data_IF_269274039538
#
_entry.id   IF_269274039538
#
_cell.length_a   1.000
_cell.length_b   1.000
_cell.length_c   1.000
_cell.angle_alpha   90.00
_cell.angle_beta   90.00
_cell.angle_gamma   90.00
#
_symmetry.space_group_name_H-M   'P 1'
#
loop_
_entity.id
_entity.type
_entity.pdbx_description
1 polymer ?
#
# COMPACT_ATOMS: atom_id res chain seq x y z
N UNK A 1 -19.80 -8.29 7.68
CA UNK A 1 -18.46 -7.51 8.25
C UNK A 1 -18.87 -5.92 8.08
N UNK A 2 -19.19 -5.46 8.84
CA UNK A 2 -19.32 -4.12 9.50
C UNK A 2 -17.68 -2.93 8.72
N UNK A 3 -18.50 -1.59 7.82
CA UNK A 3 -17.02 -0.97 7.42
C UNK A 3 -15.88 -0.68 8.45
N UNK A 4 -16.22 -0.46 9.58
CA UNK A 4 -15.21 -0.37 11.12
C UNK A 4 -14.04 -1.83 10.86
N UNK A 5 -14.84 -2.56 10.62
CA UNK A 5 -14.26 -4.27 10.76
C UNK A 5 -13.11 -4.48 9.14
N UNK A 6 -13.72 -4.11 8.01
CA UNK A 6 -13.02 -3.78 7.17
C UNK A 6 -11.56 -2.49 7.18
N UNK A 7 -12.12 -1.65 7.31
CA UNK A 7 -11.59 -0.58 7.63
C UNK A 7 -9.96 -0.69 8.90
N UNK A 8 -10.39 -1.81 9.52
CA UNK A 8 -9.15 -1.88 10.70
C UNK A 8 -8.09 -2.96 9.70
N UNK A 9 -9.17 -4.04 8.83
CA UNK A 9 -8.31 -5.12 8.40
C UNK A 9 -7.36 -4.10 7.25
N UNK A 10 -7.65 -3.55 6.41
CA UNK A 10 -7.15 -3.27 5.69
C UNK A 10 -6.20 -2.12 6.21
N UNK A 11 -6.19 -1.29 7.02
CA UNK A 11 -5.28 -0.34 7.77
C UNK A 11 -3.93 -1.25 8.46
N UNK A 12 -4.66 -2.35 8.90
CA UNK A 12 -3.08 -3.42 10.36
C UNK A 12 -2.75 -4.09 8.58
N UNK A 13 -3.06 -4.14 7.78
CA UNK A 13 -2.13 -5.35 6.55
C UNK A 13 -0.93 -4.36 5.79
N UNK A 14 0.40 -5.04 5.97
CA UNK A 14 1.34 -4.31 5.82
C UNK A 14 1.09 -4.02 4.29
N UNK A 15 1.50 -2.85 4.27
CA UNK A 15 1.32 -1.96 2.87
C UNK A 15 2.92 -1.75 2.61
N UNK A 16 3.43 -2.32 1.25
CA UNK A 16 5.16 -1.74 0.92
C UNK A 16 4.73 0.00 0.40
N UNK A 17 6.44 0.37 0.99
CA UNK A 17 6.29 2.01 0.46
C UNK A 17 7.48 2.34 0.21
N UNK A 18 7.95 3.62 0.61
CA UNK A 18 9.38 4.21 -0.06
C UNK A 18 10.39 3.77 0.79
N UNK A 19 11.64 3.16 0.74
CA UNK A 19 12.50 3.37 1.59
C UNK A 19 13.01 4.52 1.84
N UNK A 20 14.07 4.81 2.47
CA UNK A 20 14.80 6.08 2.87
C UNK A 20 16.24 6.26 1.35
N UNK A 21 16.54 6.78 1.47
CA UNK A 21 18.01 7.21 0.72
C UNK A 21 18.94 6.52 1.41
N UNK A 22 19.99 5.77 0.58
CA UNK A 22 21.42 5.84 1.04
C UNK A 22 22.25 6.66 0.98
N UNK A 23 23.76 6.75 1.54
CA UNK A 23 24.61 7.61 1.41
C UNK A 23 25.17 7.89 0.15
N UNK A 24 25.11 6.68 -1.03
CA UNK A 24 25.63 6.57 -2.30
C UNK A 24 24.32 6.88 -3.22
N UNK A 25 22.90 6.41 -3.41
CA UNK A 25 21.81 6.00 -4.21
C UNK A 25 20.64 6.32 -3.50
N UNK A 26 19.99 6.91 -4.47
CA UNK A 26 18.10 6.65 -4.14
C UNK A 26 17.50 5.70 -3.32
N UNK A 27 16.61 5.89 -2.86
CA UNK A 27 15.96 4.84 -2.12
C UNK A 27 14.94 3.99 -3.20
N UNK A 28 14.70 3.19 -2.40
CA UNK A 28 13.78 2.11 -3.44
C UNK A 28 12.10 2.27 -3.63
N UNK A 29 11.85 1.97 -4.39
CA UNK A 29 10.65 2.76 -4.04
C UNK A 29 9.50 1.12 -4.38
N UNK A 30 8.28 1.41 -2.95
CA UNK A 30 7.30 0.22 -3.27
C UNK A 30 7.21 -0.80 -2.88
N UNK A 31 8.88 -1.14 -1.98
CA UNK A 31 8.86 -1.65 -1.16
C UNK A 31 8.71 -2.34 0.53
N UNK A 32 8.64 -3.30 0.89
CA UNK A 32 8.32 -3.16 2.70
C UNK A 32 9.69 -2.99 3.02
N UNK A 33 10.01 -1.71 3.94
CA UNK A 33 11.13 -1.79 4.97
C UNK A 33 11.25 -2.22 6.04
N UNK A 34 10.12 -2.10 6.76
CA UNK A 34 9.60 -2.65 8.29
C UNK A 34 9.24 -3.83 8.55
N UNK A 35 8.87 -4.25 7.38
CA UNK A 35 8.14 -5.95 7.30
C UNK A 35 8.08 -6.71 6.33
N UNK A 36 9.75 -7.16 6.35
CA UNK A 36 10.33 -7.53 4.88
C UNK A 36 9.73 -9.19 4.55
N UNK A 37 9.24 -9.64 4.89
CA UNK A 37 8.90 -10.98 4.44
C UNK A 37 7.25 -11.12 4.58
N UNK A 38 6.39 -10.15 4.24
CA UNK A 38 5.10 -10.27 3.60
C UNK A 38 5.07 -10.20 2.47
N UNK A 39 4.39 -11.04 1.97
CA UNK A 39 3.58 -11.13 0.34
C UNK A 39 2.34 -9.78 0.34
N UNK A 40 1.90 -9.19 -0.84
CA UNK A 40 1.33 -8.70 -0.67
C UNK A 40 0.08 -9.62 -1.44
N UNK A 41 -1.16 -9.41 -0.78
CA UNK A 41 -2.54 -9.98 -0.54
C UNK A 41 -2.50 -9.63 -2.47
N UNK A 42 -3.12 -10.69 -3.37
CA UNK A 42 -3.60 -10.19 -4.32
C UNK A 42 -4.77 -9.72 -4.51
N UNK A 43 -4.99 -8.63 -5.42
CA UNK A 43 -6.67 -7.86 -6.10
C UNK A 43 -7.74 -8.63 -6.06
N UNK A 44 -7.61 -9.97 -6.41
CA UNK A 44 -8.82 -11.19 -6.76
C UNK A 44 -9.38 -11.71 -5.62
N UNK A 45 -7.96 -11.85 -4.86
CA UNK A 45 -8.51 -12.03 -3.24
C UNK A 45 -8.93 -11.17 -2.41
N UNK A 46 -8.86 -9.96 -2.52
CA UNK A 46 -9.53 -8.74 -1.66
C UNK A 46 -10.58 -8.68 -2.07
N UNK A 47 -11.36 -8.36 -3.62
CA UNK A 47 -12.17 -8.07 -3.97
C UNK A 47 -13.70 -9.57 -3.94
N UNK A 48 -12.65 -10.51 -3.71
CA UNK A 48 -13.19 -11.98 -3.54
C UNK A 48 -13.84 -11.60 -2.09
N UNK A 49 -13.27 -11.71 -1.06
CA UNK A 49 -13.11 -11.71 0.20
C UNK A 49 -14.18 -11.03 0.93
N UNK A 50 -13.99 -9.21 0.24
CA UNK A 50 -14.76 -8.48 0.75
C UNK A 50 -15.69 -7.42 -0.30
N UNK A 51 -16.40 -6.63 0.36
CA UNK A 51 -17.75 -5.89 -1.29
C UNK A 51 -16.42 -5.11 -0.89
N UNK A 52 -15.61 -4.95 -1.59
CA UNK A 52 -14.51 -3.66 -2.03
C UNK A 52 -14.27 -4.12 -3.42
N UNK A 53 -14.01 -2.86 -4.01
CA UNK A 53 -13.46 -2.65 -5.44
C UNK A 53 -11.90 -1.72 -5.15
N UNK A 54 -10.84 -2.25 -5.64
CA UNK A 54 -9.83 -1.33 -6.07
C UNK A 54 -9.45 -0.72 -7.34
N UNK A 55 -9.72 0.84 -6.85
CA UNK A 55 -9.60 1.48 -8.04
C UNK A 55 -8.40 1.63 -8.67
N UNK A 56 -7.30 1.94 -7.55
CA UNK A 56 -5.61 2.07 -8.12
C UNK A 56 -4.80 1.44 -7.15
N UNK A 57 -4.01 0.74 -7.58
CA UNK A 57 -2.91 0.34 -6.46
C UNK A 57 -1.90 0.50 -8.11
N UNK A 58 -1.03 1.75 -7.17
CA UNK A 58 0.46 2.01 -7.98
C UNK A 58 1.36 3.38 -7.23
N UNK A 59 2.38 2.69 -7.84
CA UNK A 59 3.88 4.21 -6.94
C UNK A 59 2.93 5.56 -7.24
N UNK A 60 2.94 5.82 -6.34
CA UNK A 60 2.77 7.07 -5.56
C UNK A 60 4.05 8.51 -6.16
N UNK A 61 4.16 8.46 -7.05
CA UNK A 61 5.16 9.11 -7.98
C UNK A 61 5.51 10.89 -7.29
N UNK A 62 6.98 10.56 -7.24
CA UNK A 62 7.30 11.86 -6.22
C UNK A 62 6.54 12.37 -4.69
N UNK A 63 6.62 11.13 -4.46
CA UNK A 63 6.75 11.29 -2.78
C UNK A 63 7.15 10.72 -1.89
N UNK A 64 8.75 10.11 -2.37
CA UNK A 64 9.85 10.12 -1.48
C UNK A 64 10.43 11.48 -1.25
N UNK A 65 11.22 11.19 -0.32
CA UNK A 65 11.75 12.33 1.14
C UNK A 65 12.97 13.11 -0.35
N UNK A 66 12.69 14.50 -0.48
CA UNK A 66 13.74 15.05 -1.26
C UNK A 66 15.12 14.92 -0.66
N UNK A 67 16.25 15.23 -1.17
CA UNK A 67 18.02 15.27 -0.73
C UNK A 67 18.86 15.50 -1.77
N UNK A 68 19.72 15.07 -1.33
CA UNK A 68 20.64 14.74 -2.27
C UNK A 68 21.29 13.40 -3.21
N UNK A 69 20.35 12.37 -2.45
CA UNK A 69 20.00 11.36 -2.92
C UNK A 69 18.41 11.00 -2.36
N UNK A 70 17.65 10.99 -2.97
CA UNK A 70 16.05 11.25 -3.05
C UNK A 70 15.22 9.80 -1.98
N UNK A 71 14.79 10.00 -1.17
CA UNK A 71 13.68 8.51 -0.70
C UNK A 71 12.90 8.18 -2.25
N UNK A 72 13.10 6.60 -1.35
CA UNK A 72 11.94 6.15 -2.56
C UNK A 72 10.21 6.31 -2.67
N UNK A 73 9.85 6.23 -3.83
CA UNK A 73 8.17 6.87 -3.31
C UNK A 73 7.27 5.39 -2.77
N UNK A 74 6.22 6.00 -2.22
CA UNK A 74 4.99 5.11 -1.94
C UNK A 74 4.48 4.69 -2.95
N UNK A 75 3.28 4.11 -1.90
CA UNK A 75 2.15 3.67 -2.97
C UNK A 75 0.99 4.46 -2.54
N UNK A 76 0.15 4.05 -3.76
CA UNK A 76 -1.54 4.59 -4.05
C UNK A 76 -2.39 3.43 -3.44
N UNK A 77 -3.21 3.26 -3.03
CA UNK A 77 -4.31 1.94 -2.70
C UNK A 77 -5.50 3.09 -2.84
N UNK A 78 -6.56 3.02 -3.84
CA UNK A 78 -8.04 3.47 -3.90
C UNK A 78 -8.77 2.62 -3.70
N UNK A 79 -9.39 2.56 -2.87
CA UNK A 79 -10.58 1.24 -2.50
C UNK A 79 -12.09 2.22 -2.72
N UNK A 80 -12.69 1.21 -3.04
CA UNK A 80 -14.38 1.86 -2.95
C UNK A 80 -14.98 0.78 -2.20
N UNK A 81 -15.65 1.19 -1.46
CA UNK A 81 -16.70 0.34 -0.78
C UNK A 81 -17.93 0.34 -1.53
N UNK A 82 -18.26 -1.22 -1.64
CA UNK A 82 -19.94 -1.56 -2.43
C UNK A 82 -20.44 -1.26 -1.75
N UNK A 83 -20.65 -1.79 -0.56
CA UNK A 83 -21.82 -1.74 0.49
C UNK A 83 -22.02 -3.10 1.11
N UNK A 84 -22.64 -3.33 2.33
CA UNK A 84 -22.48 -4.26 2.90
C UNK A 84 -23.56 -5.68 2.10
N UNK A 85 -22.87 -6.99 2.22
CA UNK A 85 -23.18 -7.49 1.70
C UNK A 85 -24.16 -8.28 2.88
N UNK A 86 -25.88 -8.61 2.56
CA UNK A 86 -27.19 -8.54 3.10
C UNK A 86 -27.00 -10.11 3.81
#
# INVERSE_FOLDING_TARGET
MTLDEISHLFIMRPIAGGMGARPDKDGISGIHTHMTNTKNTPIEALEFAFPLRLKQYAIRRGSGGPGKFNGGDGLIRDVEFLGLLA
#
